data_IF_572925000304
#
_entry.id   IF_572925000304
#
_cell.length_a   1.000
_cell.length_b   1.000
_cell.length_c   1.000
_cell.angle_alpha   90.00
_cell.angle_beta   90.00
_cell.angle_gamma   90.00
#
_symmetry.space_group_name_H-M   'P 1'
#
loop_
_entity.id
_entity.type
_entity.pdbx_description
1 polymer ?
#
# COMPACT_ATOMS: atom_id res chain seq x y z
N UNK A 1 -2.41 4.80 58.13
CA UNK A 1 -2.39 3.87 57.53
C UNK A 1 -1.92 4.52 55.90
N UNK A 2 -0.34 4.32 55.25
CA UNK A 2 -0.41 5.63 54.07
C UNK A 2 -0.31 4.89 53.30
N UNK A 3 -1.62 4.94 52.12
CA UNK A 3 -1.92 4.42 50.57
C UNK A 3 -0.69 4.76 49.78
N UNK A 4 0.55 4.54 49.62
CA UNK A 4 1.56 4.08 48.81
C UNK A 4 0.96 4.08 47.21
N UNK A 5 0.58 5.07 46.65
CA UNK A 5 0.39 5.43 45.03
C UNK A 5 1.55 4.84 44.20
N UNK A 6 1.57 3.36 43.72
CA UNK A 6 2.76 2.60 42.88
C UNK A 6 2.56 3.66 41.83
N UNK A 7 2.49 4.72 41.18
CA UNK A 7 2.34 5.56 39.75
C UNK A 7 3.62 4.37 39.02
N UNK A 8 3.31 4.05 38.35
CA UNK A 8 4.42 3.06 37.62
C UNK A 8 5.30 4.07 36.59
N UNK A 9 6.61 4.21 37.32
CA UNK A 9 6.76 5.31 36.63
C UNK A 9 7.18 4.91 35.09
N UNK A 10 6.59 5.29 34.06
CA UNK A 10 6.80 4.68 32.56
C UNK A 10 7.63 6.39 32.40
N UNK A 11 8.77 5.92 31.65
CA UNK A 11 9.75 6.92 31.38
C UNK A 11 8.83 7.90 30.28
N UNK A 12 9.35 8.78 29.83
CA UNK A 12 8.41 9.98 28.59
C UNK A 12 8.71 9.30 27.56
N UNK A 13 8.11 9.53 26.35
CA UNK A 13 8.09 9.09 24.85
C UNK A 13 9.66 9.74 24.77
N UNK A 14 10.63 9.28 23.98
CA UNK A 14 11.70 10.10 23.05
C UNK A 14 10.84 10.93 22.17
N UNK A 15 11.86 12.08 21.79
CA UNK A 15 11.47 12.52 20.97
C UNK A 15 12.40 12.91 19.57
N UNK A 16 13.59 11.90 19.83
CA UNK A 16 14.50 12.11 18.94
C UNK A 16 15.54 10.69 19.15
N UNK A 17 16.02 10.06 17.77
CA UNK A 17 16.93 9.01 18.31
C UNK A 17 18.58 9.14 17.87
N UNK A 18 19.05 7.96 18.27
CA UNK A 18 20.50 7.81 18.15
C UNK A 18 20.86 8.92 17.02
N UNK A 19 20.56 9.31 16.47
CA UNK A 19 20.60 10.06 15.01
C UNK A 19 20.60 11.66 15.24
N UNK A 20 19.92 11.89 16.19
CA UNK A 20 19.38 13.39 16.55
C UNK A 20 18.29 13.30 15.44
N UNK A 21 17.45 12.50 15.01
CA UNK A 21 16.47 12.58 13.94
C UNK A 21 15.43 12.45 14.70
N UNK A 22 13.75 13.14 14.28
CA UNK A 22 12.81 13.11 14.88
C UNK A 22 12.27 11.42 15.23
N UNK A 23 11.70 10.78 16.15
CA UNK A 23 11.19 9.73 16.09
C UNK A 23 9.93 9.46 15.45
N UNK A 24 10.11 8.88 14.70
CA UNK A 24 8.45 8.38 14.02
C UNK A 24 7.62 7.26 14.48
N UNK A 25 6.00 7.45 14.43
CA UNK A 25 5.53 6.26 14.68
C UNK A 25 5.26 5.32 13.94
N UNK A 26 5.50 4.40 14.19
CA UNK A 26 5.51 2.68 13.17
C UNK A 26 4.60 1.72 13.90
N UNK A 27 4.15 0.76 13.04
CA UNK A 27 3.06 -0.23 13.26
C UNK A 27 3.78 -1.15 13.46
N UNK A 28 4.26 -2.40 14.41
CA UNK A 28 4.66 -3.69 14.02
C UNK A 28 3.74 -4.64 13.51
N UNK A 29 4.47 -5.81 12.73
CA UNK A 29 4.18 -6.61 12.33
C UNK A 29 4.05 -7.85 12.43
N UNK A 30 5.10 -8.14 13.80
CA UNK A 30 5.33 -9.04 14.32
C UNK A 30 4.28 -10.15 14.72
N UNK A 31 3.99 -11.31 14.72
CA UNK A 31 3.38 -12.23 15.67
C UNK A 31 3.38 -11.56 17.17
N UNK A 32 4.34 -11.47 17.63
CA UNK A 32 4.59 -10.94 19.46
C UNK A 32 3.87 -9.85 19.62
N UNK A 33 3.75 -8.96 18.75
CA UNK A 33 3.41 -7.82 19.11
C UNK A 33 2.74 -7.53 17.66
N UNK A 34 1.23 -7.69 17.43
CA UNK A 34 0.67 -7.54 16.10
C UNK A 34 0.38 -6.25 16.26
N UNK A 35 0.71 -5.22 14.84
CA UNK A 35 -0.35 -4.05 15.11
C UNK A 35 -0.25 -2.92 16.47
N UNK A 36 0.57 -3.67 17.00
CA UNK A 36 1.10 -2.64 18.02
C UNK A 36 1.81 -1.32 17.86
N UNK A 37 1.78 -0.02 17.75
CA UNK A 37 2.57 1.17 17.43
C UNK A 37 3.55 1.45 18.51
N UNK A 38 4.80 1.74 18.25
CA UNK A 38 6.05 2.22 19.12
C UNK A 38 6.64 3.45 18.29
N UNK A 39 7.31 4.45 18.95
CA UNK A 39 8.11 5.45 18.53
C UNK A 39 9.94 4.72 17.96
N UNK A 40 10.42 4.72 16.69
CA UNK A 40 11.29 4.18 16.66
C UNK A 40 11.92 5.16 15.51
N UNK A 41 13.28 4.97 15.35
CA UNK A 41 14.24 5.77 14.55
C UNK A 41 13.64 5.53 12.63
N UNK A 42 13.39 6.47 12.21
CA UNK A 42 12.83 6.12 10.81
C UNK A 42 13.78 4.88 9.78
N UNK A 43 14.82 4.89 10.26
CA UNK A 43 15.82 3.69 9.31
C UNK A 43 15.25 2.23 10.24
N UNK A 44 14.71 2.20 10.73
CA UNK A 44 14.40 1.08 11.91
C UNK A 44 14.23 -0.08 10.95
N UNK A 45 13.53 -0.60 10.11
CA UNK A 45 13.10 -1.80 9.36
C UNK A 45 13.96 -1.43 8.28
N UNK A 46 14.89 -0.83 7.98
CA UNK A 46 16.24 -0.78 7.10
C UNK A 46 17.46 -0.67 7.57
N UNK A 47 17.84 -1.60 8.56
CA UNK A 47 18.65 -2.26 9.43
C UNK A 47 19.36 -1.43 10.20
N UNK A 48 18.87 -0.25 10.28
CA UNK A 48 19.60 0.95 11.54
C UNK A 48 20.31 0.04 12.84
N UNK A 49 21.72 0.46 13.06
CA UNK A 49 22.15 -0.08 14.58
C UNK A 49 21.44 0.81 15.64
N UNK A 50 20.41 2.06 15.32
CA UNK A 50 20.08 2.69 16.43
C UNK A 50 18.34 1.68 17.13
N UNK A 51 18.78 2.14 18.99
CA UNK A 51 18.11 1.14 19.56
C UNK A 51 17.01 2.00 20.45
N UNK A 52 17.17 3.34 19.37
CA UNK A 52 15.88 3.97 20.47
C UNK A 52 14.42 3.59 19.82
N UNK A 53 13.53 3.28 21.03
CA UNK A 53 12.51 2.32 20.46
C UNK A 53 11.47 2.81 22.00
N UNK A 54 10.36 2.90 21.76
CA UNK A 54 8.99 3.34 22.81
C UNK A 54 7.89 2.82 22.05
N UNK A 55 7.24 2.05 22.75
CA UNK A 55 5.87 1.24 22.68
C UNK A 55 4.61 2.48 23.21
N UNK A 56 3.80 2.65 22.07
CA UNK A 56 2.45 3.59 22.58
C UNK A 56 1.90 3.07 23.00
N UNK A 57 1.05 1.62 22.42
CA UNK A 57 -0.17 0.94 22.86
C UNK A 57 0.44 0.24 23.97
N UNK A 58 -1.02 -0.19 24.98
CA UNK A 58 -0.97 -1.19 25.89
C UNK A 58 -1.01 -2.99 24.81
N UNK A 59 -0.05 -3.95 25.39
CA UNK A 59 -0.20 -4.82 24.85
C UNK A 59 -1.65 -5.99 24.67
N UNK A 60 -1.83 -6.90 23.60
CA UNK A 60 -3.07 -7.37 23.37
C UNK A 60 -3.24 -8.40 24.63
N UNK A 61 -4.19 -8.56 25.26
CA UNK A 61 -4.43 -9.41 26.68
C UNK A 61 -3.79 -10.90 26.40
N UNK A 62 -4.13 -11.24 25.55
CA UNK A 62 -3.70 -12.77 25.32
C UNK A 62 -3.11 -12.97 23.52
N UNK A 63 -2.03 -14.27 23.78
CA UNK A 63 -2.10 -14.78 22.80
C UNK A 63 -3.03 -15.34 21.54
N UNK A 64 -4.13 -15.49 22.17
CA UNK A 64 -5.59 -15.47 20.96
C UNK A 64 -5.52 -14.05 20.08
N UNK A 65 -6.11 -13.03 20.71
CA UNK A 65 -5.98 -12.10 20.15
C UNK A 65 -4.93 -11.37 19.17
N UNK A 66 -3.25 -11.93 19.68
CA UNK A 66 -2.49 -11.89 18.82
C UNK A 66 -2.40 -12.58 17.19
N UNK A 67 -2.92 -14.18 17.97
CA UNK A 67 -2.51 -14.75 16.62
C UNK A 67 -4.33 -14.61 15.83
N UNK A 68 -5.23 -13.90 15.78
CA UNK A 68 -6.04 -13.39 15.33
C UNK A 68 -5.56 -12.23 14.07
N UNK A 69 -4.87 -11.35 15.24
CA UNK A 69 -4.87 -9.75 14.84
C UNK A 69 -3.86 -10.01 13.91
N UNK A 70 -2.38 -10.89 13.69
CA UNK A 70 -1.56 -11.73 13.11
C UNK A 70 -2.09 -12.29 11.70
N UNK A 71 -3.23 -12.76 11.78
CA UNK A 71 -3.70 -13.37 10.72
C UNK A 71 -4.56 -12.19 9.36
N UNK A 72 -4.94 -11.40 10.83
CA UNK A 72 -5.68 -10.40 9.54
C UNK A 72 -4.49 -9.52 8.99
N UNK A 73 -3.61 -9.49 9.42
CA UNK A 73 -2.13 -8.41 8.60
C UNK A 73 -1.66 -9.28 7.68
N UNK A 74 -1.86 -10.81 7.53
CA UNK A 74 -0.97 -11.50 6.28
C UNK A 74 -2.08 -11.44 5.21
N UNK A 75 -3.58 -11.67 6.32
CA UNK A 75 -4.85 -11.42 4.99
C UNK A 75 -4.59 -10.52 4.21
N UNK A 76 -4.22 -9.33 4.77
CA UNK A 76 -4.11 -7.60 4.03
C UNK A 76 -3.09 -7.41 3.04
N UNK A 77 -2.14 -8.22 3.81
CA UNK A 77 -0.97 -8.38 2.83
C UNK A 77 -0.98 -9.10 1.32
N UNK A 78 -1.95 -9.97 1.31
CA UNK A 78 -2.50 -10.66 0.23
C UNK A 78 -3.31 -9.82 -0.66
N UNK A 79 -4.29 -9.49 -0.05
CA UNK A 79 -5.42 -8.39 -0.70
C UNK A 79 -4.33 -7.44 -1.29
N UNK A 80 -3.11 -6.90 -1.01
CA UNK A 80 -2.78 -5.72 -1.60
C UNK A 80 -1.84 -6.61 -2.21
N UNK A 81 -1.43 -7.81 -2.93
CA UNK A 81 -0.33 -7.93 -3.48
C UNK A 81 -1.24 -8.44 -4.86
N UNK A 82 -2.76 -8.93 -4.49
CA UNK A 82 -3.57 -9.14 -5.58
C UNK A 82 -4.60 -7.78 -6.06
N UNK A 83 -4.49 -7.27 -5.29
CA UNK A 83 -5.05 -6.00 -6.18
C UNK A 83 -4.03 -4.85 -6.83
N UNK A 84 -2.79 -5.37 -6.51
CA UNK A 84 -1.35 -4.68 -7.56
C UNK A 84 -1.54 -5.56 -8.56
N UNK A 85 -1.89 -6.42 -8.54
CA UNK A 85 -1.34 -7.51 -10.14
C UNK A 85 -2.77 -7.71 -10.66
N UNK A 86 -3.93 -7.19 -10.21
CA UNK A 86 -5.34 -6.90 -10.95
C UNK A 86 -5.16 -5.48 -11.43
N UNK A 87 -4.53 -4.86 -11.10
CA UNK A 87 -4.38 -3.35 -11.42
C UNK A 87 -3.72 -3.10 -12.71
N UNK A 88 -2.34 -3.92 -12.47
CA UNK A 88 -1.77 -4.29 -13.84
C UNK A 88 -2.14 -5.03 -15.33
N UNK A 89 -2.86 -5.81 -14.68
CA UNK A 89 -4.00 -6.26 -15.76
C UNK A 89 -4.66 -5.52 -16.17
N UNK A 90 -5.71 -4.72 -15.77
CA UNK A 90 -6.48 -3.44 -15.93
C UNK A 90 -5.85 -2.83 -16.97
N UNK A 91 -4.46 -2.66 -16.36
CA UNK A 91 -3.53 -0.97 -17.23
C UNK A 91 -3.40 -1.71 -18.44
N UNK A 92 -3.28 -3.18 -18.56
CA UNK A 92 -2.54 -4.34 -19.96
C UNK A 92 -3.98 -4.16 -20.67
N UNK A 93 -4.94 -4.40 -20.18
CA UNK A 93 -5.94 -4.45 -21.07
C UNK A 93 -6.68 -2.77 -21.75
N UNK A 94 -6.95 -1.73 -20.63
CA UNK A 94 -6.73 -0.62 -21.19
C UNK A 94 -5.88 0.10 -22.72
N UNK A 95 -4.62 -0.55 -22.24
CA UNK A 95 -3.48 -0.61 -23.73
C UNK A 95 -3.80 -1.14 -24.87
N UNK A 96 -4.67 -2.40 -24.49
CA UNK A 96 -4.76 -3.17 -26.01
C UNK A 96 -6.30 -2.49 -26.23
N UNK A 97 -7.05 -2.35 -25.40
CA UNK A 97 -8.56 -1.25 -25.94
C UNK A 97 -7.86 -0.29 -26.85
N UNK A 98 -7.41 0.63 -25.96
CA UNK A 98 -6.80 2.02 -27.25
C UNK A 98 -6.35 1.75 -28.28
N UNK A 99 -5.27 0.62 -28.40
CA UNK A 99 -4.80 0.30 -29.36
C UNK A 99 -5.71 -0.37 -30.69
N UNK A 100 -6.72 -0.85 -30.42
CA UNK A 100 -7.92 -1.54 -30.94
C UNK A 100 -8.56 -0.61 -31.67
N UNK A 101 -8.96 0.09 -30.98
CA UNK A 101 -10.36 1.88 -31.20
C UNK A 101 -8.98 1.98 -32.16
N UNK A 102 -7.89 2.64 -32.13
CA UNK A 102 -7.25 3.40 -32.89
C UNK A 102 -7.19 3.00 -34.22
N UNK A 103 -6.90 1.50 -34.35
CA UNK A 103 -6.86 0.47 -35.39
C UNK A 103 -8.51 0.20 -36.36
N UNK A 104 -9.17 0.48 -35.38
CA UNK A 104 -10.62 0.21 -36.07
C UNK A 104 -10.95 1.81 -36.77
N UNK A 105 -10.30 3.14 -36.09
CA UNK A 105 -10.50 4.14 -36.22
C UNK A 105 -9.35 4.33 -37.57
N UNK A 106 -8.53 4.06 -37.79
CA UNK A 106 -8.38 3.80 -38.95
C UNK A 106 -8.57 3.46 -40.50
N UNK A 107 -9.12 1.74 -40.08
CA UNK A 107 -9.92 1.09 -40.90
C UNK A 107 -11.23 2.02 -41.61
N UNK A 108 -11.67 2.49 -40.41
CA UNK A 108 -12.97 2.94 -41.07
C UNK A 108 -12.91 4.46 -41.63
N UNK A 109 -11.76 5.07 -41.31
CA UNK A 109 -11.23 6.43 -42.57
C UNK A 109 -11.37 5.81 -43.53
N UNK A 110 -10.17 4.46 -44.01
CA UNK A 110 -9.65 3.78 -45.33
C UNK A 110 -10.83 3.43 -46.16
N UNK A 111 -12.05 2.84 -45.28
CA UNK A 111 -12.69 2.70 -46.08
C UNK A 111 -14.18 3.49 -46.17
N UNK A 112 -14.23 4.59 -45.67
CA UNK A 112 -14.88 6.38 -45.84
C UNK A 112 -14.36 6.94 -46.95
N UNK A 113 -12.71 6.68 -47.53
CA UNK A 113 -12.00 7.10 -48.81
C UNK A 113 -12.65 6.63 -49.72
N UNK A 114 -12.48 5.08 -49.52
CA UNK A 114 -13.02 4.07 -51.01
C UNK A 114 -14.44 3.92 -51.38
N UNK A 115 -14.94 4.14 -50.67
CA UNK A 115 -16.20 4.65 -50.65
C UNK A 115 -16.67 5.96 -51.07
N UNK A 116 -16.07 7.25 -51.07
CA UNK A 116 -16.01 8.15 -51.71
C UNK A 116 -15.48 8.33 -52.48
N UNK A 117 -14.31 7.43 -53.62
CA UNK A 117 -13.86 6.96 -54.52
C UNK A 117 -15.05 6.62 -55.51
N UNK A 118 -15.22 5.48 -54.77
CA UNK A 118 -16.62 4.91 -55.63
C UNK A 118 -17.36 5.43 -56.22
N UNK A 119 -18.40 6.19 -55.30
CA UNK A 119 -19.80 6.88 -55.59
C UNK A 119 -18.85 8.24 -56.63
N UNK A 120 -17.67 8.77 -56.74
CA UNK A 120 -17.11 9.59 -57.62
C UNK A 120 -16.91 9.30 -59.12
N UNK A 121 -16.86 7.70 -59.03
CA UNK A 121 -16.79 7.46 -60.56
C UNK A 121 -17.85 6.45 -60.95
N UNK A 122 -18.98 6.62 -60.27
CA UNK A 122 -19.83 6.45 -61.08
C UNK A 122 -21.25 7.15 -62.05
N UNK A 123 -20.88 8.42 -60.92
CA UNK A 123 -21.07 9.50 -61.39
C UNK A 123 -21.01 10.33 -63.04
N UNK A 124 -19.51 9.79 -63.34
CA UNK A 124 -19.08 9.87 -64.64
C UNK A 124 -19.21 9.14 -65.76
N UNK A 125 -20.04 8.49 -65.68
CA UNK A 125 -21.08 7.31 -66.82
C UNK A 125 -22.56 7.82 -67.16
#
# INVERSE_FOLDING_TARGET
MSSSSNRSYRPPPPTHCEHEQPVIRQTSRTIDFPLRHFLGCVEYYNGSKCRTFYWLDPELPNDYYKHEVFKLIQKEKRLKEDKSSLNGKIRDLEREIDFQKATMEKEMFLLQLDLKESKSSVVFF
#
